data_IF_647689781888
#
_entry.id   IF_647689781888
#
_cell.length_a   1.000
_cell.length_b   1.000
_cell.length_c   1.000
_cell.angle_alpha   90.00
_cell.angle_beta   90.00
_cell.angle_gamma   90.00
#
_symmetry.space_group_name_H-M   'P 1'
#
loop_
_entity.id
_entity.type
_entity.pdbx_description
1 polymer ?
#
# COMPACT_ATOMS: atom_id res chain seq x y z
N UNK A 1 -1.87 -15.32 3.69
CA UNK A 1 -0.42 -15.12 3.83
C UNK A 1 0.09 -13.47 3.94
N UNK A 2 0.68 -13.28 4.68
CA UNK A 2 1.27 -11.76 5.18
C UNK A 2 1.07 -10.53 3.32
N UNK A 3 1.46 -11.24 2.38
CA UNK A 3 1.03 -10.64 1.40
C UNK A 3 0.21 -10.24 1.06
N UNK A 4 -0.71 -11.05 0.91
CA UNK A 4 -2.36 -10.88 0.53
C UNK A 4 -3.10 -9.73 1.77
N UNK A 5 -2.37 -10.18 2.78
CA UNK A 5 -2.96 -9.11 3.99
C UNK A 5 -3.08 -8.01 4.13
N UNK A 6 -1.83 -7.74 3.81
CA UNK A 6 -1.23 -6.07 3.59
C UNK A 6 -1.55 -5.48 2.50
N UNK A 7 -1.67 -6.41 1.37
CA UNK A 7 -2.29 -5.61 0.08
C UNK A 7 -3.86 -4.78 0.32
N UNK A 8 -4.79 -5.85 1.00
CA UNK A 8 -5.92 -5.55 1.09
C UNK A 8 -5.96 -4.47 2.32
N UNK A 9 -5.46 -4.50 2.73
CA UNK A 9 -4.96 -3.16 4.35
C UNK A 9 -4.95 -1.81 3.42
N UNK A 10 -3.72 -2.06 2.78
CA UNK A 10 -3.25 -1.13 1.40
C UNK A 10 -4.77 -0.34 1.00
N UNK A 11 -5.20 -1.52 0.21
CA UNK A 11 -5.99 -0.44 -0.19
C UNK A 11 -7.82 -0.53 -0.14
N UNK A 12 -7.96 -0.73 1.39
CA UNK A 12 -8.66 -0.27 2.55
C UNK A 12 -8.26 1.33 3.22
N UNK A 13 -7.06 1.26 3.19
CA UNK A 13 -6.65 2.65 3.64
C UNK A 13 -6.54 3.75 2.59
N UNK A 14 -5.98 2.88 1.33
CA UNK A 14 -6.32 3.94 0.42
C UNK A 14 -7.47 4.61 -0.29
N UNK A 15 -8.49 3.71 -0.03
CA UNK A 15 -9.44 4.05 -0.52
C UNK A 15 -10.42 4.82 0.86
N UNK A 16 -10.37 4.81 1.81
CA UNK A 16 -10.41 5.54 3.31
C UNK A 16 -10.09 6.86 3.03
N UNK A 17 -9.40 7.06 2.14
CA UNK A 17 -8.80 8.56 1.88
C UNK A 17 -9.25 9.47 0.03
N UNK A 18 -9.99 8.22 -0.35
CA UNK A 18 -10.68 8.62 -1.36
C UNK A 18 -9.40 8.68 -2.78
N UNK A 19 -8.67 7.91 -2.54
CA UNK A 19 -7.55 8.47 -3.60
C UNK A 19 -7.82 7.02 -4.66
N UNK A 20 -8.08 7.11 -5.75
CA UNK A 20 -7.16 5.97 -7.05
C UNK A 20 -6.48 5.21 -6.87
N UNK A 21 -5.89 4.01 -7.22
CA UNK A 21 -4.56 3.34 -7.06
C UNK A 21 -3.83 4.39 -8.21
N UNK A 22 -4.12 4.99 -9.28
CA UNK A 22 -3.29 6.15 -10.22
C UNK A 22 -2.96 7.17 -9.40
N UNK A 23 -4.32 7.81 -8.54
CA UNK A 23 -3.43 9.02 -8.33
C UNK A 23 -2.82 8.58 -6.86
N UNK A 24 -2.77 7.64 -5.79
CA UNK A 24 -2.28 7.18 -4.90
C UNK A 24 -0.22 7.19 -5.38
N UNK A 25 -0.29 5.95 -6.75
CA UNK A 25 0.49 5.30 -7.48
C UNK A 25 1.44 6.95 -7.60
N UNK A 26 0.87 7.91 -8.21
CA UNK A 26 1.79 9.27 -8.47
C UNK A 26 2.05 9.89 -7.54
N UNK A 27 1.16 10.38 -6.70
CA UNK A 27 1.59 10.76 -5.29
C UNK A 27 2.64 10.49 -4.71
N UNK A 28 3.08 8.67 -4.32
CA UNK A 28 4.33 7.82 -3.97
C UNK A 28 4.90 7.77 -4.98
N UNK A 29 4.99 8.33 -6.27
CA UNK A 29 6.52 7.70 -7.15
C UNK A 29 6.43 6.14 -7.42
N UNK A 30 5.25 5.92 -6.95
CA UNK A 30 5.12 4.16 -7.09
C UNK A 30 4.80 3.67 -8.70
N UNK A 31 4.74 3.15 -9.74
CA UNK A 31 4.39 2.19 -10.72
C UNK A 31 2.77 2.46 -10.46
N UNK A 32 2.00 2.62 -11.30
CA UNK A 32 0.58 1.76 -11.03
C UNK A 32 0.18 0.19 -10.89
N UNK A 33 1.02 0.10 -11.80
CA UNK A 33 1.01 -1.51 -12.27
C UNK A 33 1.47 -2.38 -10.70
N UNK A 34 2.90 -1.99 -10.30
CA UNK A 34 3.03 -2.53 -9.01
C UNK A 34 2.23 -1.76 -8.16
N UNK A 35 1.60 -1.16 -7.73
CA UNK A 35 0.81 -0.84 -6.70
C UNK A 35 -0.82 -2.06 -6.56
N UNK A 36 -1.32 -2.18 -8.16
CA UNK A 36 -2.19 -2.47 -8.41
C UNK A 36 -1.87 -4.02 -8.03
N UNK A 37 -1.05 -4.93 -8.24
CA UNK A 37 -0.59 -6.46 -8.13
C UNK A 37 -0.20 -6.51 -6.69
N UNK A 38 0.52 -5.02 -5.58
CA UNK A 38 0.75 -5.32 -4.83
C UNK A 38 -0.66 -5.41 -3.81
N UNK A 39 -1.46 -4.50 -4.03
CA UNK A 39 -3.31 -4.64 -3.58
C UNK A 39 -3.60 -5.97 -3.54
N UNK A 40 -2.56 -6.90 -4.82
CA UNK A 40 -3.39 -8.01 -5.11
C UNK A 40 -2.94 -9.11 -3.76
N UNK A 41 -1.85 -9.00 -3.60
CA UNK A 41 -1.29 -9.66 -2.70
C UNK A 41 0.17 -10.24 -3.66
N UNK A 42 0.50 -10.46 -4.81
CA UNK A 42 1.19 -10.75 -5.99
C UNK A 42 2.47 -10.24 -5.58
N UNK A 43 2.78 -9.67 -4.50
CA UNK A 43 4.30 -9.18 -5.02
C UNK A 43 5.18 -9.00 -3.46
N UNK A 44 6.13 -9.71 -3.13
CA UNK A 44 7.06 -9.06 -2.01
C UNK A 44 7.51 -7.58 -1.82
N UNK A 45 6.63 -7.39 -1.41
CA UNK A 45 7.12 -6.01 -1.54
C UNK A 45 8.72 -5.25 -0.81
N UNK A 46 9.16 -4.70 -1.29
CA UNK A 46 10.54 -4.07 -0.79
C UNK A 46 10.27 -3.10 0.98
N UNK A 47 10.59 -2.96 1.80
CA UNK A 47 10.68 -2.00 3.11
C UNK A 47 10.57 -0.72 2.33
N UNK A 48 11.68 -0.49 1.51
CA UNK A 48 11.59 1.25 0.98
C UNK A 48 10.17 1.34 0.83
N UNK A 49 9.55 0.49 -0.56
CA UNK A 49 8.16 0.50 -0.76
C UNK A 49 6.97 0.81 0.07
N UNK A 50 7.21 0.03 1.51
CA UNK A 50 6.14 -0.13 2.20
C UNK A 50 6.06 1.41 2.98
N UNK A 51 7.97 1.87 2.96
CA UNK A 51 7.71 3.18 4.17
C UNK A 51 7.31 4.08 2.79
N UNK A 52 7.56 4.32 1.67
CA UNK A 52 6.65 4.95 0.65
C UNK A 52 5.23 4.77 0.78
N UNK A 53 4.94 3.95 0.84
CA UNK A 53 3.02 3.59 1.36
C UNK A 53 2.39 4.19 2.38
N UNK A 54 3.65 3.92 3.29
CA UNK A 54 2.85 4.46 5.14
C UNK A 54 2.90 5.95 4.62
N UNK A 55 4.02 6.57 4.65
CA UNK A 55 3.97 7.87 4.55
C UNK A 55 2.80 8.36 3.81
N UNK A 56 2.72 7.76 2.84
CA UNK A 56 1.52 8.35 1.76
C UNK A 56 0.44 8.36 2.49
N UNK A 57 0.14 7.19 2.59
CA UNK A 57 -1.22 6.90 3.69
C UNK A 57 -1.31 7.87 4.93
N UNK A 58 0.04 8.51 5.58
CA UNK A 58 0.05 9.02 6.83
C UNK A 58 -0.47 8.23 7.75
N UNK A 59 0.18 7.19 7.79
CA UNK A 59 -0.13 6.05 8.91
C UNK A 59 1.56 5.36 9.19
N UNK A 60 1.78 5.38 10.64
CA UNK A 60 2.80 4.65 10.61
C UNK A 60 3.10 3.17 10.36
N UNK A 61 4.60 3.04 10.59
CA UNK A 61 4.40 1.55 9.64
C UNK A 61 3.60 0.22 10.88
N UNK A 62 4.10 0.83 12.04
CA UNK A 62 3.10 0.07 12.90
C UNK A 62 1.72 -0.58 13.01
N UNK A 63 0.99 0.68 12.40
CA UNK A 63 -0.36 1.09 12.52
C UNK A 63 -0.50 -0.04 11.03
N UNK A 64 0.45 0.37 10.37
CA UNK A 64 -0.35 -0.26 8.68
C UNK A 64 0.13 -2.00 8.91
N UNK A 65 0.84 -2.78 9.81
CA UNK A 65 1.41 -3.65 9.94
C UNK A 65 0.48 -4.20 11.39
N UNK A 66 -0.50 -3.35 11.98
CA UNK A 66 -1.51 -3.65 13.07
C UNK A 66 -2.33 -4.97 12.61
N UNK A 67 -2.31 -5.84 13.61
CA UNK A 67 -3.42 -7.39 12.73
C UNK A 67 -2.96 -7.75 12.18
N UNK A 68 -1.93 -8.21 11.26
CA UNK A 68 -1.29 -8.80 9.73
C UNK A 68 -0.46 -9.97 10.55
#
# INVERSE_FOLDING_TARGET
MITTELGKKIKLLRQGKGLSQEKFALQIGMDRTYLASLELGKRNVSIINIKKISDGLGVSLSDLFEGL
#
